data_IF_994943055928
#
_entry.id   IF_994943055928
#
_cell.length_a   1.000
_cell.length_b   1.000
_cell.length_c   1.000
_cell.angle_alpha   90.00
_cell.angle_beta   90.00
_cell.angle_gamma   90.00
#
_symmetry.space_group_name_H-M   'P 1'
#
loop_
_entity.id
_entity.type
_entity.pdbx_description
1 polymer ?
#
# COMPACT_ATOMS: atom_id res chain seq x y z
N UNK A 1 9.50 10.98 -9.39
CA UNK A 1 11.05 11.22 -8.59
C UNK A 1 11.00 10.34 -7.65
N UNK A 2 12.43 10.76 -7.44
CA UNK A 2 12.79 10.31 -5.36
C UNK A 2 12.13 11.56 -4.69
N UNK A 3 11.36 10.73 -3.75
CA UNK A 3 10.74 11.46 -2.86
C UNK A 3 8.79 11.97 -3.03
N UNK A 4 8.65 11.78 -4.39
CA UNK A 4 7.64 11.58 -4.66
C UNK A 4 6.30 10.29 -3.96
N UNK A 5 5.29 10.96 -3.42
CA UNK A 5 4.26 10.36 -2.58
C UNK A 5 3.89 9.27 -3.70
N UNK A 6 4.17 7.89 -3.76
CA UNK A 6 3.68 6.90 -4.46
C UNK A 6 1.89 6.21 -4.21
N UNK A 7 1.67 6.56 -2.96
CA UNK A 7 0.64 6.31 -2.12
C UNK A 7 0.03 7.08 -1.05
N UNK A 8 -0.68 7.30 -0.48
CA UNK A 8 -1.46 8.04 0.58
C UNK A 8 -2.85 7.48 0.80
N UNK A 9 -2.66 7.42 2.51
CA UNK A 9 -3.91 6.72 2.72
C UNK A 9 -4.57 7.66 4.30
N UNK A 10 -5.96 8.14 3.97
CA UNK A 10 -6.66 9.26 4.54
C UNK A 10 -7.67 8.50 5.97
N UNK A 11 -7.57 8.89 6.84
CA UNK A 11 -8.72 8.63 7.65
C UNK A 11 -9.04 10.08 8.67
N UNK A 12 -10.25 9.79 9.14
CA UNK A 12 -11.10 10.74 10.00
C UNK A 12 -12.02 10.19 10.53
N UNK A 13 -11.79 10.68 11.93
CA UNK A 13 -13.06 10.39 12.82
C UNK A 13 -12.99 11.24 13.82
N UNK A 14 -14.01 10.97 15.12
CA UNK A 14 -14.31 12.40 15.85
C UNK A 14 -13.55 12.60 17.00
N UNK A 15 -12.77 11.67 17.55
CA UNK A 15 -11.65 11.66 18.07
C UNK A 15 -10.55 10.63 17.92
N UNK A 16 -9.23 11.08 18.34
CA UNK A 16 -7.93 9.99 17.69
C UNK A 16 -8.10 9.03 18.05
N UNK A 17 -8.89 8.44 19.35
CA UNK A 17 -9.05 6.88 19.89
C UNK A 17 -10.35 6.12 19.11
N UNK A 18 -10.89 6.72 18.80
CA UNK A 18 -12.63 6.20 18.13
C UNK A 18 -11.96 5.47 16.49
N UNK A 19 -10.55 4.85 16.36
CA UNK A 19 -9.68 3.83 15.54
C UNK A 19 -9.53 4.42 14.39
N UNK A 20 -9.49 6.39 14.36
CA UNK A 20 -8.63 6.14 13.36
C UNK A 20 -7.26 6.16 12.85
N UNK A 21 -6.39 5.90 13.45
CA UNK A 21 -5.19 5.30 13.39
C UNK A 21 -5.03 3.86 12.81
N UNK A 22 -5.60 2.84 13.61
CA UNK A 22 -5.99 1.34 13.13
C UNK A 22 -6.64 1.42 11.52
N UNK A 23 -7.34 2.35 11.09
CA UNK A 23 -8.56 2.50 10.53
C UNK A 23 -7.69 2.76 9.01
N UNK A 24 -6.38 4.01 9.33
CA UNK A 24 -5.52 4.68 8.45
C UNK A 24 -4.60 3.45 8.66
N UNK A 25 -3.99 2.86 9.68
CA UNK A 25 -2.70 1.00 9.68
C UNK A 25 -3.39 0.42 8.27
N UNK A 26 -4.98 -0.18 8.98
CA UNK A 26 -5.63 -1.27 7.70
C UNK A 26 -5.57 -0.72 6.27
N UNK A 27 -5.72 0.47 6.19
CA UNK A 27 -6.16 0.74 4.78
C UNK A 27 -4.79 0.83 3.66
N UNK A 28 -3.65 1.06 4.57
CA UNK A 28 -2.09 0.84 3.64
C UNK A 28 -2.01 -0.72 3.62
N UNK A 29 -2.34 -1.61 4.73
CA UNK A 29 -1.89 -2.93 4.59
C UNK A 29 -2.89 -3.59 3.75
N UNK A 30 -3.79 -3.20 3.58
CA UNK A 30 -4.49 -4.00 2.91
C UNK A 30 -4.41 -3.52 1.42
N UNK A 31 -4.29 -2.45 1.21
CA UNK A 31 -4.06 -1.57 -0.70
C UNK A 31 -2.61 -2.57 -0.94
N UNK A 32 -1.24 -2.64 0.34
CA UNK A 32 -0.40 -3.53 -0.48
C UNK A 32 -0.46 -5.04 -0.42
N UNK A 33 -1.77 -5.61 0.26
CA UNK A 33 -1.94 -6.80 0.02
C UNK A 33 -2.60 -7.12 -1.26
N UNK A 34 -3.70 -6.51 -1.65
CA UNK A 34 -4.88 -6.79 -2.71
C UNK A 34 -4.81 -6.35 -3.43
N UNK A 35 -4.40 -4.75 -3.59
CA UNK A 35 -4.52 -4.12 -5.17
C UNK A 35 -3.28 -4.80 -5.94
N UNK A 36 -3.49 -5.01 -7.27
CA UNK A 36 -2.33 -5.45 -8.34
C UNK A 36 -1.64 -4.41 -8.79
N UNK A 37 -0.43 -4.41 -7.62
CA UNK A 37 0.80 -3.26 -8.45
C UNK A 37 1.88 -4.09 -7.84
N UNK A 38 2.58 -2.92 -8.79
CA UNK A 38 3.81 -3.69 -8.77
C UNK A 38 5.31 -2.67 -9.12
N UNK A 39 6.56 -2.24 -8.41
CA UNK A 39 7.52 -1.65 -8.37
C UNK A 39 8.25 -1.84 -9.62
N UNK A 40 8.53 -1.22 -10.69
CA UNK A 40 9.56 -0.81 -11.35
C UNK A 40 10.96 -0.23 -10.79
N UNK A 41 11.88 -1.25 -10.84
CA UNK A 41 13.06 -0.93 -10.11
C UNK A 41 13.98 -0.70 -11.27
N UNK A 42 14.16 0.47 -11.11
CA UNK A 42 15.59 0.54 -12.38
C UNK A 42 17.11 1.01 -12.04
N UNK A 43 17.92 -0.18 -12.62
CA UNK A 43 19.40 0.07 -12.03
C UNK A 43 19.81 0.77 -13.39
N UNK A 44 21.74 0.93 -13.03
CA UNK A 44 22.58 1.03 -14.13
C UNK A 44 22.16 -0.26 -15.17
N UNK A 45 22.15 -1.23 -15.06
CA UNK A 45 22.47 -2.24 -16.19
C UNK A 45 20.95 -2.83 -15.95
N UNK A 46 19.80 -2.91 -15.48
CA UNK A 46 18.31 -3.58 -15.42
C UNK A 46 17.47 -2.92 -14.95
N UNK A 47 16.36 -2.93 -15.70
CA UNK A 47 14.83 -2.69 -14.93
C UNK A 47 14.11 -4.26 -14.48
N UNK A 48 13.54 -4.58 -13.52
CA UNK A 48 13.22 -5.55 -12.46
C UNK A 48 11.81 -4.72 -12.34
N UNK A 49 10.54 -5.96 -12.50
CA UNK A 49 9.81 -5.76 -11.72
C UNK A 49 9.92 -6.60 -10.37
N UNK A 50 8.96 -5.67 -9.58
CA UNK A 50 8.98 -7.01 -8.14
C UNK A 50 7.93 -6.60 -7.43
N UNK A 51 7.14 -7.70 -7.41
CA UNK A 51 5.87 -7.83 -6.85
C UNK A 51 6.10 -8.27 -5.60
N UNK A 52 4.69 -7.58 -4.48
CA UNK A 52 4.52 -7.65 -3.46
C UNK A 52 4.33 -8.72 -2.80
N UNK A 53 4.48 -8.70 -1.58
CA UNK A 53 4.92 -10.47 -0.39
C UNK A 53 3.67 -11.05 -0.28
N UNK A 54 2.13 -10.02 -0.27
CA UNK A 54 0.52 -10.80 -0.25
C UNK A 54 0.50 -11.67 -1.60
N UNK A 55 -0.24 -13.09 -1.62
CA UNK A 55 -0.57 -12.95 -2.44
C UNK A 55 -2.38 -13.19 -2.32
N UNK A 56 -3.40 -12.30 -3.19
CA UNK A 56 -4.57 -12.20 -2.61
C UNK A 56 -5.51 -13.84 -2.76
N UNK A 57 -6.66 -13.82 -2.19
CA UNK A 57 -7.38 -14.81 -2.16
C UNK A 57 -8.74 -14.41 -2.34
N UNK A 58 -9.99 -15.65 -2.93
CA UNK A 58 -11.06 -15.07 -2.80
C UNK A 58 -11.64 -14.65 -1.79
N UNK A 59 -11.24 -14.63 -1.19
CA UNK A 59 -11.84 -13.77 0.62
C UNK A 59 -11.20 -12.17 0.80
N UNK A 60 -11.01 -12.10 -0.31
CA UNK A 60 -10.29 -10.26 -0.23
C UNK A 60 -11.38 -9.29 -0.97
N UNK A 61 -12.17 -10.20 -1.34
CA UNK A 61 -13.45 -9.75 -2.80
C UNK A 61 -14.55 -9.25 -1.71
#
# INVERSE_FOLDING_TARGET
>A
NIGDHTTFVACAAGHRDQGVFDAARYGIDRLKEIVPVWKKEVGPDQAVWVEGKYRPTTEDN
#
